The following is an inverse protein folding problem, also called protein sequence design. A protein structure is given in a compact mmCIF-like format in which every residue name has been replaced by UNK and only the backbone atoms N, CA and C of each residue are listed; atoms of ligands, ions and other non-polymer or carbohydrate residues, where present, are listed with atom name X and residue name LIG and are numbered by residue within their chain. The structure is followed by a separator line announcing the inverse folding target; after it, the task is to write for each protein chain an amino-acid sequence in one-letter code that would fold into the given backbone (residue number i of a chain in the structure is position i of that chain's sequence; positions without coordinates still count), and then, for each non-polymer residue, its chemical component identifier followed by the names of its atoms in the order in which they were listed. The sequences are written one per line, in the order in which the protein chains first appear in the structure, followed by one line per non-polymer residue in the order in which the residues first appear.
data_IF_972638869867
#
_entry.id   IF_972638869867
#
_cell.length_a   1.000
_cell.length_b   1.000
_cell.length_c   1.000
_cell.angle_alpha   90.00
_cell.angle_beta   90.00
_cell.angle_gamma   90.00
#
_symmetry.space_group_name_H-M   'P 1'
#
loop_
_entity.id
_entity.type
_entity.pdbx_description
1 polymer ?
#
# COMPACT_ATOMS: atom_id res chain seq x y z
N UNK A 1 -6.11 1.30 -20.87
CA UNK A 1 -5.92 0.78 -19.93
C UNK A 1 -4.94 1.29 -19.11
N UNK A 2 -5.50 1.74 -17.79
CA UNK A 2 -4.82 2.37 -17.07
C UNK A 2 -4.01 1.36 -16.06
N UNK A 3 -3.04 1.00 -15.93
CA UNK A 3 -2.09 0.51 -14.84
C UNK A 3 -1.85 0.73 -13.53
N UNK A 4 -2.60 0.92 -12.35
CA UNK A 4 -2.24 2.15 -11.15
C UNK A 4 -0.91 1.50 -10.71
N UNK A 5 -0.02 2.72 -10.51
CA UNK A 5 1.38 2.41 -10.14
C UNK A 5 1.76 2.08 -8.48
N UNK A 6 0.48 1.42 -7.77
CA UNK A 6 0.86 0.50 -6.42
C UNK A 6 -0.18 -0.59 -6.71
N UNK A 7 0.26 -1.30 -6.49
CA UNK A 7 -0.71 -3.02 -5.89
C UNK A 7 -0.40 -3.14 -4.29
N UNK A 8 -1.62 -2.87 -3.39
CA UNK A 8 -1.81 -2.94 -2.45
C UNK A 8 -2.47 -4.73 -1.57
N UNK A 9 -1.70 -5.24 -1.80
CA UNK A 9 -2.55 -6.81 -1.31
C UNK A 9 -2.86 -7.23 0.33
N UNK A 10 -3.78 -7.16 0.55
CA UNK A 10 -4.37 -7.19 2.54
C UNK A 10 -5.14 -8.26 2.03
N UNK A 11 -4.65 -8.88 3.52
CA UNK A 11 -4.90 -9.90 4.47
C UNK A 11 -6.46 -10.27 4.21
N UNK A 12 -7.23 -8.59 4.74
CA UNK A 12 -8.51 -9.25 5.46
C UNK A 12 -9.02 -7.47 5.59
N UNK A 13 -9.85 -7.38 5.65
CA UNK A 13 -11.48 -5.93 5.88
C UNK A 13 -10.30 -5.31 6.96
N UNK A 14 -10.45 -5.69 7.77
CA UNK A 14 -9.57 -5.05 8.68
C UNK A 14 -8.43 -4.30 8.19
N UNK A 15 -7.43 -5.21 7.83
CA UNK A 15 -6.26 -4.35 6.82
C UNK A 15 -6.39 -3.75 6.12
N UNK A 16 -7.47 -4.11 4.93
CA UNK A 16 -7.63 -3.12 4.27
C UNK A 16 -8.53 -1.61 4.19
N UNK A 17 -9.06 -1.52 5.70
CA UNK A 17 -9.15 -0.40 6.40
C UNK A 17 -8.63 0.64 6.48
N UNK A 18 -7.32 0.22 7.60
CA UNK A 18 -6.33 0.40 7.71
C UNK A 18 -5.51 1.17 6.37
N UNK A 19 -5.15 0.42 5.80
CA UNK A 19 -4.67 0.11 3.99
C UNK A 19 -4.99 1.97 3.72
N UNK A 20 -6.40 1.66 3.47
CA UNK A 20 -7.30 3.08 3.02
C UNK A 20 -6.89 4.10 3.55
N UNK A 21 -7.34 4.23 4.91
CA UNK A 21 -6.99 5.28 6.06
C UNK A 21 -5.20 5.87 6.03
N UNK A 22 -3.99 4.58 5.51
CA UNK A 22 -2.95 5.37 5.57
C UNK A 22 -2.67 5.93 3.73
N UNK A 23 -3.51 5.48 3.00
CA UNK A 23 -3.46 6.07 1.82
C UNK A 23 -4.06 7.36 1.34
N UNK A 24 -4.93 7.73 2.03
CA UNK A 24 -5.93 8.95 2.32
C UNK A 24 -4.72 9.37 3.08
N UNK A 25 -4.00 9.47 4.39
CA UNK A 25 -2.94 9.85 4.93
C UNK A 25 -1.95 10.58 4.00
N UNK A 26 -1.56 9.96 3.11
CA UNK A 26 -0.49 10.14 2.19
C UNK A 26 -1.38 10.57 1.04
N UNK A 27 -2.23 10.89 0.57
CA UNK A 27 -2.86 11.60 -0.63
C UNK A 27 -2.94 10.58 -1.66
N UNK A 28 -2.71 9.53 -1.59
CA UNK A 28 -2.23 8.31 -2.74
C UNK A 28 -3.23 7.50 -3.44
N UNK A 29 -4.04 8.29 -4.55
CA UNK A 29 -5.16 8.12 -5.02
C UNK A 29 -4.83 7.17 -6.41
N UNK A 30 -3.38 6.61 -6.74
CA UNK A 30 -3.09 5.59 -8.02
C UNK A 30 -2.14 4.72 -7.40
N UNK A 31 -3.29 3.82 -6.99
CA UNK A 31 -3.28 2.44 -6.29
C UNK A 31 -4.63 1.57 -6.42
N UNK A 32 -4.24 0.01 -6.75
CA UNK A 32 -5.30 -0.72 -7.04
C UNK A 32 -5.28 -1.46 -5.10
N UNK A 33 -6.53 -1.49 -4.82
CA UNK A 33 -6.50 -2.09 -2.97
C UNK A 33 -7.17 -3.53 -3.23
N UNK A 34 -6.33 -5.10 -3.24
CA UNK A 34 -6.97 -6.00 -3.38
C UNK A 34 -6.95 -7.24 -1.93
N UNK A 35 -7.79 -7.62 -1.55
CA UNK A 35 -8.23 -8.25 -0.55
C UNK A 35 -7.04 -9.89 -1.31
N UNK A 36 -6.40 -10.40 -0.03
CA UNK A 36 -5.92 -11.77 -0.57
C UNK A 36 -5.93 -12.94 0.47
N UNK A 37 -6.55 -13.54 0.60
CA UNK A 37 -6.05 -14.46 1.57
C UNK A 37 -4.83 -15.59 2.07
N UNK A 38 -4.20 -15.84 1.14
CA UNK A 38 -2.87 -16.35 0.65
C UNK A 38 -1.46 -15.64 1.54
N UNK A 39 -1.82 -14.12 1.72
CA UNK A 39 -0.77 -13.57 2.34
C UNK A 39 -1.19 -13.79 3.92
N UNK A 40 0.17 -13.06 4.74
CA UNK A 40 0.12 -12.71 6.11
C UNK A 40 -0.54 -11.87 6.78
N UNK A 41 -0.21 -10.80 6.01
CA UNK A 41 -0.76 -9.47 6.40
C UNK A 41 -0.85 -8.38 5.55
N UNK A 42 0.19 -7.93 4.72
CA UNK A 42 -0.02 -6.52 3.90
C UNK A 42 1.17 -6.42 2.82
N UNK A 43 0.57 -6.13 1.71
CA UNK A 43 2.13 -6.04 0.60
C UNK A 43 1.68 -4.65 0.00
N UNK A 44 2.98 -4.40 -0.55
CA UNK A 44 2.79 -3.25 -1.47
C UNK A 44 3.87 -2.96 -2.46
N UNK A 45 3.70 -3.48 -3.81
CA UNK A 45 4.10 -3.47 -4.84
C UNK A 45 4.27 -1.93 -5.87
N UNK A 46 5.27 -1.62 -5.58
CA UNK A 46 5.44 -0.06 -6.52
C UNK A 46 6.15 -0.48 -7.53
N UNK A 47 5.45 -0.56 -8.99
CA UNK A 47 5.47 -0.84 -9.96
C UNK A 47 6.67 0.33 -10.95
N UNK A 48 6.86 1.61 -10.46
CA UNK A 48 7.37 2.41 -10.88
C UNK A 48 9.09 2.13 -10.24
N UNK A 49 9.00 1.19 -8.62
CA UNK A 49 10.22 1.72 -8.04
C UNK A 49 10.89 -0.26 -8.47
N UNK A 50 10.16 -0.90 -9.07
CA UNK A 50 10.01 -2.14 -9.25
C UNK A 50 10.34 -3.06 -7.81
N UNK A 51 9.93 -2.24 -6.82
CA UNK A 51 9.71 -2.82 -5.42
C UNK A 51 8.72 -3.44 -4.71
N UNK A 52 9.10 -4.63 -3.90
CA UNK A 52 7.51 -4.98 -2.88
C UNK A 52 7.87 -4.80 -1.64
N UNK A 53 7.13 -3.91 -0.61
CA UNK A 53 7.68 -4.01 0.87
C UNK A 53 5.94 -4.68 1.24
N UNK A 54 6.72 -5.03 2.59
CA UNK A 54 5.87 -5.92 3.39
C UNK A 54 5.57 -5.65 4.81
N UNK A 55 4.28 -6.13 5.18
CA UNK A 55 3.70 -5.37 5.81
C UNK A 55 3.44 -3.80 6.72
N UNK A 56 2.21 -3.54 7.53
CA UNK A 56 1.83 -2.34 7.17
C UNK A 56 2.51 -1.29 7.47
N UNK A 57 3.41 -1.87 8.86
CA UNK A 57 4.42 -0.50 9.45
C UNK A 57 5.77 -0.18 8.41
N UNK A 58 6.26 -1.05 7.37
CA UNK A 58 7.29 -0.94 6.34
C UNK A 58 6.96 -0.26 5.13
N UNK A 59 5.55 -0.39 5.35
CA UNK A 59 4.87 0.02 4.06
C UNK A 59 4.84 1.47 4.51
N UNK A 60 4.47 1.86 5.80
CA UNK A 60 3.69 3.43 5.97
C UNK A 60 5.01 4.14 5.35
N UNK A 61 6.32 3.63 6.28
CA UNK A 61 7.82 4.27 6.28
C UNK A 61 7.94 4.28 5.13
N UNK A 62 8.11 3.18 4.00
CA UNK A 62 8.29 3.55 2.50
C UNK A 62 7.41 4.73 2.27
N UNK A 63 6.38 4.55 2.58
CA UNK A 63 4.99 5.66 1.76
C UNK A 63 5.43 7.09 1.93
N UNK A 64 5.90 7.72 3.63
CA UNK A 64 6.26 8.07 3.75
C UNK A 64 7.21 8.97 3.23
N UNK A 65 8.40 7.84 2.86
CA UNK A 65 9.92 8.54 2.59
C UNK A 65 9.41 8.93 1.07
N UNK A 66 8.48 8.38 0.09
CA UNK A 66 8.28 8.48 -1.14
C UNK A 66 7.18 9.65 -1.53
N UNK A 67 6.70 9.94 -0.33
CA UNK A 67 5.58 11.14 -0.78
C UNK A 67 6.31 12.61 0.37
N UNK A 68 7.31 12.16 1.03
CA UNK A 68 7.85 13.53 1.58
C UNK A 68 7.27 14.34 2.89
N UNK A 69 5.81 13.34 3.40
CA UNK A 69 5.06 13.42 4.34
C UNK A 69 5.63 13.04 5.15
N UNK A 70 6.50 13.83 6.40
CA UNK A 70 6.76 13.17 7.68
C UNK A 70 5.41 13.65 8.85
N UNK A 71 5.25 12.76 9.40
CA UNK A 71 4.14 13.18 10.19
C UNK A 71 3.99 14.23 11.15
#
# INVERSE_FOLDING_TARGET
MHIPRFLFRVKDRQIEEEARKMLDAFGITDVEVRRDDTIKDAWLEDYKQMKTTYGLKEIEEYLERITGRSR
#
